data_IF_119445857651
#
_entry.id   IF_119445857651
#
_cell.length_a   1.000
_cell.length_b   1.000
_cell.length_c   1.000
_cell.angle_alpha   90.00
_cell.angle_beta   90.00
_cell.angle_gamma   90.00
#
_symmetry.space_group_name_H-M   'P 1'
#
loop_
_entity.id
_entity.type
_entity.pdbx_description
1 polymer ?
#
# COMPACT_ATOMS: atom_id res chain seq x y z
N UNK A 1 -31.32 19.10 4.48
CA UNK A 1 -30.41 17.64 4.92
C UNK A 1 -31.02 16.60 4.11
N UNK A 2 -30.45 16.10 2.29
CA UNK A 2 -30.68 15.23 1.95
C UNK A 2 -30.09 13.94 1.95
N UNK A 3 -31.21 13.05 2.79
CA UNK A 3 -30.42 11.70 3.03
C UNK A 3 -30.10 11.09 1.78
N UNK A 4 -28.48 11.02 1.43
CA UNK A 4 -28.05 10.36 0.49
C UNK A 4 -28.28 8.57 0.91
N UNK A 5 -29.51 8.29 0.47
CA UNK A 5 -29.83 6.21 1.00
C UNK A 5 -29.53 5.65 -0.48
N UNK A 6 -28.53 4.99 -0.02
CA UNK A 6 -28.10 3.82 -2.02
C UNK A 6 -29.71 2.66 -2.39
N UNK A 7 -29.85 2.72 -3.60
CA UNK A 7 -30.78 1.94 -3.73
C UNK A 7 -30.98 0.92 -3.52
N UNK A 8 -29.64 0.03 -3.34
CA UNK A 8 -29.80 -1.11 -2.93
C UNK A 8 -30.20 -1.26 -1.29
N UNK A 9 -30.04 -0.20 -0.63
CA UNK A 9 -30.52 -0.13 0.62
C UNK A 9 -32.06 0.48 1.01
N UNK A 10 -32.42 0.54 -0.22
CA UNK A 10 -34.01 1.44 -0.49
C UNK A 10 -35.02 0.22 -0.59
N UNK A 11 -34.24 -0.69 -0.82
CA UNK A 11 -35.14 -2.18 -1.47
C UNK A 11 -35.57 -1.79 -2.53
N UNK A 12 -35.25 -0.86 -3.66
CA UNK A 12 -35.02 -0.78 -5.13
C UNK A 12 -34.65 -1.89 -5.91
N UNK A 13 -35.05 -2.30 -6.75
CA UNK A 13 -34.50 -3.31 -8.01
C UNK A 13 -33.07 -3.07 -8.20
N UNK A 14 -31.97 -4.21 -7.97
CA UNK A 14 -31.06 -3.52 -8.54
C UNK A 14 -30.80 -3.02 -9.73
N UNK A 15 -30.26 -1.80 -9.18
CA UNK A 15 -29.58 -0.88 -10.67
C UNK A 15 -28.02 -1.31 -10.48
N UNK A 16 -27.68 -1.08 -12.47
CA UNK A 16 -26.56 -1.21 -12.30
C UNK A 16 -25.19 -0.11 -12.43
N UNK A 17 -25.14 0.42 -11.27
CA UNK A 17 -24.96 1.68 -10.87
C UNK A 17 -23.48 1.85 -10.87
N UNK A 18 -22.94 0.51 -11.34
CA UNK A 18 -21.18 0.53 -11.25
C UNK A 18 -20.49 -0.42 -12.56
N UNK A 19 -21.51 -0.28 -13.10
CA UNK A 19 -20.89 -0.74 -14.32
C UNK A 19 -20.10 -0.27 -15.47
N UNK A 20 -18.75 -0.70 -15.56
CA UNK A 20 -17.90 0.14 -16.76
C UNK A 20 -18.15 -0.62 -17.57
N UNK A 21 -18.62 -0.41 -18.69
CA UNK A 21 -18.14 -0.87 -19.77
C UNK A 21 -17.17 -0.62 -20.68
N UNK A 22 -16.22 -1.52 -21.13
CA UNK A 22 -14.94 -0.97 -21.09
C UNK A 22 -15.11 -1.09 -22.78
N UNK A 23 -15.10 -0.02 -23.32
CA UNK A 23 -14.74 -0.05 -24.62
C UNK A 23 -13.04 0.04 -25.06
N UNK A 24 -12.97 -0.29 -26.23
CA UNK A 24 -11.64 -0.44 -26.59
C UNK A 24 -10.87 0.36 -26.56
N UNK A 25 -9.58 0.22 -26.58
CA UNK A 25 -8.40 1.45 -27.12
C UNK A 25 -8.37 1.60 -28.24
N UNK A 26 -9.26 2.25 -28.46
CA UNK A 26 -8.32 2.96 -30.55
C UNK A 26 -10.17 4.39 -30.42
N UNK A 27 -10.71 4.70 -29.83
CA UNK A 27 -11.73 5.41 -29.94
C UNK A 27 -11.69 6.51 -28.82
N UNK A 28 -10.21 7.16 -29.26
CA UNK A 28 -10.00 8.79 -28.73
C UNK A 28 -9.56 9.46 -29.36
N UNK A 29 -10.53 10.15 -30.13
CA UNK A 29 -10.88 11.72 -30.60
C UNK A 29 -12.27 12.27 -31.00
N UNK A 30 -12.71 12.65 -30.02
CA UNK A 30 -13.62 14.06 -29.95
C UNK A 30 -14.74 12.95 -29.81
N UNK A 31 -15.38 13.19 -27.66
CA UNK A 31 -16.69 14.00 -27.90
C UNK A 31 -16.35 14.18 -26.37
N UNK A 32 -16.88 15.46 -26.32
CA UNK A 32 -16.75 15.64 -24.47
C UNK A 32 -18.61 15.87 -23.74
N UNK A 33 -19.28 15.37 -24.34
CA UNK A 33 -20.84 15.44 -24.67
C UNK A 33 -21.64 13.54 -24.68
N UNK A 34 -21.15 12.84 -23.87
CA UNK A 34 -22.15 12.01 -23.82
C UNK A 34 -22.10 11.21 -21.85
N UNK A 35 -21.79 11.96 -21.01
CA UNK A 35 -22.35 11.26 -20.00
C UNK A 35 -23.35 12.28 -19.22
N UNK A 36 -24.04 12.64 -20.32
CA UNK A 36 -25.74 12.95 -19.51
C UNK A 36 -26.37 12.23 -19.70
N UNK A 37 -26.43 10.50 -19.87
CA UNK A 37 -27.40 10.01 -20.52
C UNK A 37 -27.54 8.71 -19.33
N UNK A 38 -26.72 8.32 -18.31
CA UNK A 38 -26.44 7.07 -17.23
C UNK A 38 -25.97 7.44 -15.95
N UNK A 39 -25.97 9.33 -15.81
CA UNK A 39 -25.42 10.02 -14.27
C UNK A 39 -27.12 10.46 -13.93
N UNK A 40 -28.40 10.26 -14.86
CA UNK A 40 -29.02 10.98 -14.52
C UNK A 40 -30.81 9.83 -13.34
N UNK A 41 -29.97 9.53 -12.67
CA UNK A 41 -31.06 8.69 -11.93
C UNK A 41 -30.63 8.68 -10.41
N UNK A 42 -29.85 9.62 -10.24
CA UNK A 42 -30.00 10.33 -8.21
C UNK A 42 -28.71 11.38 -8.63
N UNK A 43 -29.15 12.51 -8.61
CA UNK A 43 -27.73 13.21 -8.14
C UNK A 43 -28.59 15.19 -8.98
N UNK A 44 -29.71 14.92 -9.88
CA UNK A 44 -29.84 16.96 -9.84
C UNK A 44 -30.09 17.20 -9.15
N UNK A 45 -29.15 18.05 -8.24
CA UNK A 45 -29.22 19.51 -7.27
C UNK A 45 -28.00 20.38 -7.59
N UNK A 46 -28.08 21.47 -8.64
CA UNK A 46 -27.42 22.26 -8.17
C UNK A 46 -27.31 23.44 -7.31
N UNK A 47 -25.76 23.37 -7.43
CA UNK A 47 -25.07 24.85 -6.29
C UNK A 47 -23.92 24.74 -7.15
N UNK A 48 -23.21 25.31 -7.40
CA UNK A 48 -22.17 26.27 -7.78
C UNK A 48 -22.21 27.24 -7.00
N UNK A 49 -21.33 27.82 -6.14
CA UNK A 49 -20.47 28.71 -5.41
C UNK A 49 -21.33 29.43 -3.99
N UNK A 50 -20.25 29.88 -3.88
CA UNK A 50 -19.88 30.84 -2.64
C UNK A 50 -20.50 30.65 -1.09
N UNK A 51 -18.95 31.43 -0.43
CA UNK A 51 -19.04 31.65 1.02
C UNK A 51 -18.09 30.42 2.39
N UNK A 52 -16.93 31.21 2.22
CA UNK A 52 -16.29 31.43 4.18
C UNK A 52 -17.69 31.68 4.93
N UNK A 53 -16.86 31.13 6.12
CA UNK A 53 -17.41 31.75 7.53
C UNK A 53 -18.37 31.17 8.41
N UNK A 54 -18.13 30.35 9.33
CA UNK A 54 -18.48 30.30 10.74
C UNK A 54 -17.95 28.92 11.50
N UNK A 55 -17.01 28.94 12.35
CA UNK A 55 -16.75 27.98 13.63
C UNK A 55 -17.76 28.38 14.45
N UNK A 56 -18.52 26.93 14.80
CA UNK A 56 -19.28 26.90 16.10
C UNK A 56 -19.27 25.18 16.29
N UNK A 57 -19.20 25.02 17.86
CA UNK A 57 -19.22 23.97 18.72
C UNK A 57 -20.96 23.65 18.89
N UNK A 58 -21.66 22.64 18.36
CA UNK A 58 -23.05 22.14 19.23
C UNK A 58 -23.01 20.48 19.82
N UNK A 59 -22.55 20.41 21.13
CA UNK A 59 -22.77 19.24 22.32
C UNK A 59 -24.06 18.65 21.97
N UNK A 60 -24.07 17.52 21.80
CA UNK A 60 -25.38 16.92 21.98
C UNK A 60 -25.27 16.12 23.19
N UNK A 61 -26.21 16.36 24.61
CA UNK A 61 -26.55 15.55 25.25
C UNK A 61 -27.34 14.51 25.18
N UNK A 62 -27.54 13.12 25.65
CA UNK A 62 -28.17 12.29 25.79
C UNK A 62 -29.61 12.39 26.92
N UNK A 63 -30.83 11.66 26.54
CA UNK A 63 -31.67 10.88 27.75
C UNK A 63 -31.79 9.40 27.60
N UNK A 64 -31.95 9.20 28.57
CA UNK A 64 -32.18 6.93 28.29
C UNK A 64 -33.38 6.39 28.19
N UNK A 65 -33.51 5.38 27.52
CA UNK A 65 -34.02 4.26 28.14
C UNK A 65 -34.27 3.04 27.39
N UNK A 66 -33.71 1.99 27.42
CA UNK A 66 -34.66 0.34 27.11
C UNK A 66 -35.20 0.66 26.41
N UNK A 67 -34.37 -0.63 25.18
CA UNK A 67 -35.13 -1.54 24.32
C UNK A 67 -34.64 -2.96 24.69
N UNK A 68 -35.14 -3.72 25.31
CA UNK A 68 -34.90 -5.45 25.54
C UNK A 68 -36.25 -5.65 23.98
N UNK A 69 -35.14 -5.86 23.49
CA UNK A 69 -35.50 -7.16 22.03
C UNK A 69 -35.12 -6.34 20.33
N UNK A 70 -34.07 -6.50 20.02
CA UNK A 70 -33.52 -6.53 18.93
C UNK A 70 -32.23 -6.99 18.52
N UNK A 71 -31.09 -7.70 19.48
CA UNK A 71 -29.80 -7.44 18.84
C UNK A 71 -29.46 -8.65 18.03
N UNK A 72 -30.63 -9.68 17.74
CA UNK A 72 -30.11 -10.51 16.27
C UNK A 72 -30.45 -9.82 15.15
N UNK A 73 -31.06 -9.00 14.82
CA UNK A 73 -31.50 -8.26 13.13
C UNK A 73 -30.39 -7.46 13.39
N UNK A 74 -29.81 -6.25 14.09
CA UNK A 74 -29.34 -5.47 13.99
C UNK A 74 -28.05 -5.74 13.49
N UNK A 75 -27.18 -7.24 13.88
CA UNK A 75 -26.39 -7.67 13.43
C UNK A 75 -26.07 -8.69 12.11
N UNK A 76 -26.98 -8.39 11.66
CA UNK A 76 -27.28 -9.50 9.58
C UNK A 76 -27.22 -8.20 8.75
N UNK A 77 -27.22 -7.16 8.60
CA UNK A 77 -27.74 -6.20 7.93
C UNK A 77 -26.09 -5.65 8.03
N UNK A 78 -25.35 -5.34 8.68
CA UNK A 78 -24.01 -4.79 9.10
C UNK A 78 -23.52 -5.10 8.11
N UNK A 79 -23.11 -6.30 7.79
CA UNK A 79 -21.53 -6.27 6.29
C UNK A 79 -22.74 -6.03 4.72
N UNK A 80 -23.84 -6.04 4.57
CA UNK A 80 -23.91 -5.66 3.85
C UNK A 80 -24.16 -4.04 2.96
N UNK A 81 -24.65 -3.63 4.03
CA UNK A 81 -25.30 -2.08 4.31
C UNK A 81 -23.39 -1.53 4.08
N UNK A 82 -22.60 -1.83 4.80
CA UNK A 82 -21.31 -1.88 5.21
C UNK A 82 -20.31 -1.48 3.92
N UNK A 83 -20.43 -3.22 3.16
CA UNK A 83 -20.27 -3.35 1.66
C UNK A 83 -20.59 -2.29 0.74
N UNK A 84 -22.04 -1.79 0.71
CA UNK A 84 -22.71 -1.14 -0.28
C UNK A 84 -22.43 0.42 -0.30
N UNK A 85 -22.38 0.87 1.16
CA UNK A 85 -21.31 2.24 1.55
C UNK A 85 -20.13 2.47 1.18
N UNK A 86 -19.39 1.41 0.93
CA UNK A 86 -18.07 1.32 0.36
C UNK A 86 -17.75 1.34 -0.68
N UNK A 87 -18.66 0.76 -1.75
CA UNK A 87 -18.77 0.56 -3.30
C UNK A 87 -19.36 2.27 -3.59
N UNK A 88 -19.81 2.93 -2.84
CA UNK A 88 -20.50 3.86 -3.24
C UNK A 88 -19.26 5.11 -3.22
N UNK A 89 -18.89 5.35 -2.30
CA UNK A 89 -17.77 5.79 -1.88
C UNK A 89 -16.32 5.63 -2.62
N UNK A 90 -16.49 4.09 -3.49
CA UNK A 90 -15.06 3.88 -4.30
C UNK A 90 -15.76 4.41 -6.08
N UNK A 91 -16.99 4.37 -6.40
CA UNK A 91 -18.08 5.06 -7.06
C UNK A 91 -17.76 6.56 -7.00
N UNK A 92 -18.28 7.29 -6.34
CA UNK A 92 -18.21 8.78 -6.09
C UNK A 92 -16.48 9.08 -6.42
N UNK A 93 -15.44 8.59 -5.54
CA UNK A 93 -13.96 8.93 -6.17
C UNK A 93 -13.46 9.06 -7.45
N UNK A 94 -14.22 7.30 -7.92
CA UNK A 94 -13.74 7.59 -9.53
C UNK A 94 -13.92 8.48 -10.41
N UNK A 95 -15.10 9.17 -9.59
CA UNK A 95 -15.37 10.54 -11.28
C UNK A 95 -14.75 11.64 -10.61
N UNK A 96 -13.94 11.47 -9.59
CA UNK A 96 -12.66 12.92 -9.59
C UNK A 96 -11.35 12.53 -9.69
N UNK A 97 -11.07 11.17 -9.65
CA UNK A 97 -9.82 10.53 -9.20
C UNK A 97 -8.66 11.10 -10.46
N UNK A 98 -7.79 11.94 -10.50
CA UNK A 98 -7.02 12.00 -11.43
C UNK A 98 -5.75 11.20 -11.42
N UNK A 99 -5.21 10.98 -10.25
CA UNK A 99 -3.76 11.03 -9.91
C UNK A 99 -3.82 9.40 -8.91
N UNK A 100 -2.73 8.80 -9.25
CA UNK A 100 -2.53 7.18 -8.73
C UNK A 100 -2.62 7.17 -7.41
N UNK A 101 -2.32 8.17 -6.66
CA UNK A 101 -2.51 7.97 -5.31
C UNK A 101 -4.42 7.89 -4.84
N UNK A 102 -4.93 8.74 -5.57
CA UNK A 102 -6.48 8.77 -5.26
C UNK A 102 -7.20 7.46 -6.04
N UNK A 103 -6.80 7.06 -7.11
CA UNK A 103 -7.33 5.54 -7.58
C UNK A 103 -6.76 4.26 -6.82
N UNK A 104 -5.61 4.54 -5.95
CA UNK A 104 -5.17 3.85 -4.93
C UNK A 104 -6.05 3.60 -3.88
N UNK A 105 -6.93 4.61 -3.42
CA UNK A 105 -8.15 4.64 -2.34
C UNK A 105 -9.11 4.25 -2.61
N UNK A 106 -9.61 4.59 -4.52
CA UNK A 106 -10.42 4.17 -4.82
C UNK A 106 -10.56 2.37 -4.92
N UNK A 107 -9.35 1.63 -5.71
CA UNK A 107 -9.16 0.33 -5.01
C UNK A 107 -9.24 -0.25 -4.10
N UNK A 108 -8.47 0.38 -2.94
CA UNK A 108 -8.52 -0.26 -1.26
C UNK A 108 -10.15 -0.30 -1.12
N UNK A 109 -10.65 1.28 -1.44
CA UNK A 109 -12.60 0.91 -1.10
C UNK A 109 -13.20 -0.04 -2.48
N UNK A 110 -13.17 -0.62 -2.89
CA UNK A 110 -13.51 -1.74 -3.72
C UNK A 110 -13.10 -3.04 -3.09
N UNK A 111 -11.92 -2.60 -2.62
CA UNK A 111 -11.97 -4.65 -1.78
C UNK A 111 -12.66 -4.29 -0.25
N UNK A 112 -12.58 -3.42 0.54
CA UNK A 112 -13.14 -3.22 1.13
C UNK A 112 -14.47 -3.66 1.32
N UNK A 113 -15.48 -3.38 0.06
CA UNK A 113 -16.56 -3.21 -0.13
C UNK A 113 -17.16 -4.86 -1.09
N UNK A 114 -15.97 -5.71 -1.41
CA UNK A 114 -16.00 -6.78 -1.72
C UNK A 114 -15.79 -7.89 -0.31
N UNK A 115 -14.62 -7.39 0.59
CA UNK A 115 -14.62 -8.19 1.90
C UNK A 115 -16.00 -7.98 2.70
N UNK A 116 -16.62 -7.01 2.81
CA UNK A 116 -17.78 -6.70 3.43
C UNK A 116 -19.48 -7.28 2.90
N UNK A 117 -19.12 -7.28 1.14
CA UNK A 117 -20.21 -8.15 0.01
C UNK A 117 -19.97 -9.57 0.84
N UNK A 118 -18.76 -10.50 0.75
CA UNK A 118 -18.47 -11.97 0.99
C UNK A 118 -18.48 -12.31 2.84
N UNK A 119 -18.38 -11.33 3.83
CA UNK A 119 -18.88 -11.10 4.98
C UNK A 119 -20.05 -11.42 5.53
N UNK A 120 -21.21 -11.15 4.29
CA UNK A 120 -22.75 -11.34 4.61
C UNK A 120 -22.75 -12.79 4.43
N UNK A 121 -23.48 -13.23 5.94
CA UNK A 121 -24.34 -14.42 5.84
C UNK A 121 -24.98 -15.23 4.76
N UNK A 122 -24.78 -17.13 4.47
CA UNK A 122 -25.48 -17.46 3.57
C UNK A 122 -27.16 -17.55 3.67
N UNK A 123 -27.25 -17.57 5.21
CA UNK A 123 -29.13 -17.73 5.33
C UNK A 123 -29.71 -16.37 5.70
N UNK A 124 -28.84 -14.96 5.06
CA UNK A 124 -29.61 -13.66 4.81
C UNK A 124 -30.03 -13.62 3.66
N UNK A 125 -31.45 -12.53 3.84
CA UNK A 125 -31.94 -12.59 2.42
C UNK A 125 -31.57 -12.09 1.47
N UNK A 126 -30.11 -10.84 2.07
CA UNK A 126 -29.62 -10.54 0.99
C UNK A 126 -28.18 -11.22 0.25
N UNK A 127 -27.96 -12.36 0.58
CA UNK A 127 -27.02 -12.79 0.22
C UNK A 127 -26.86 -13.29 -1.12
N UNK A 128 -27.58 -13.70 -2.09
CA UNK A 128 -28.01 -13.72 -3.38
C UNK A 128 -27.46 -11.95 -4.11
N UNK A 129 -27.83 -11.40 -3.73
CA UNK A 129 -27.58 -9.77 -4.28
C UNK A 129 -26.27 -9.44 -3.96
N UNK A 130 -26.03 -10.17 -2.71
CA UNK A 130 -24.54 -9.40 -2.27
C UNK A 130 -23.21 -10.25 -2.68
N UNK A 131 -23.64 -11.56 -2.90
CA UNK A 131 -22.55 -12.03 -4.17
C UNK A 131 -22.67 -12.13 -5.92
N UNK A 132 -23.95 -11.33 -6.06
CA UNK A 132 -24.09 -11.03 -7.59
C UNK A 132 -22.58 -9.35 -7.77
N UNK A 133 -23.07 -8.99 -6.23
CA UNK A 133 -22.35 -7.59 -6.65
C UNK A 133 -21.00 -7.88 -6.71
N UNK A 134 -20.85 -9.19 -5.55
CA UNK A 134 -18.66 -9.05 -5.46
C UNK A 134 -18.36 -9.24 -7.29
N UNK A 135 -19.12 -9.71 -7.85
CA UNK A 135 -18.51 -10.32 -9.23
C UNK A 135 -18.98 -8.70 -9.79
N UNK A 136 -19.56 -7.64 -9.49
CA UNK A 136 -19.55 -6.65 -10.36
C UNK A 136 -18.27 -5.68 -9.83
N UNK A 137 -18.22 -5.57 -8.17
CA UNK A 137 -16.55 -4.68 -7.61
C UNK A 137 -15.67 -5.62 -8.11
N UNK A 138 -15.45 -6.67 -8.20
CA UNK A 138 -13.79 -7.51 -8.75
C UNK A 138 -13.51 -6.52 -10.36
N UNK A 139 -14.57 -5.89 -10.98
CA UNK A 139 -14.41 -5.82 -12.30
C UNK A 139 -13.89 -3.94 -11.94
N UNK A 140 -14.94 -3.42 -11.12
CA UNK A 140 -14.36 -2.05 -10.98
C UNK A 140 -13.35 -1.85 -9.80
N UNK A 141 -12.41 -2.99 -9.17
CA UNK A 141 -11.41 -3.32 -8.73
C UNK A 141 -10.19 -3.13 -9.83
N UNK A 142 -10.44 -3.93 -9.80
CA UNK A 142 -9.69 -4.14 -11.55
C UNK A 142 -9.08 -2.87 -12.19
N UNK A 143 -9.93 -2.23 -12.50
CA UNK A 143 -10.17 -1.08 -13.61
C UNK A 143 -9.43 0.35 -12.18
N UNK A 144 -9.58 -0.48 -11.30
CA UNK A 144 -8.83 0.90 -10.47
C UNK A 144 -7.98 0.63 -10.51
N UNK A 145 -7.17 -0.86 -10.06
CA UNK A 145 -5.82 -1.16 -10.08
C UNK A 145 -5.06 -0.78 -11.10
N UNK A 146 -5.86 -0.92 -12.53
CA UNK A 146 -5.02 -0.20 -13.72
C UNK A 146 -4.82 1.30 -14.07
N UNK A 147 -5.81 1.84 -13.11
CA UNK A 147 -5.25 2.85 -13.10
C UNK A 147 -4.25 3.54 -11.78
N UNK A 148 -4.19 2.75 -11.17
CA UNK A 148 -2.84 3.18 -9.86
C UNK A 148 -1.87 3.12 -11.03
N UNK A 149 -1.63 1.84 -11.93
CA UNK A 149 0.19 1.61 -12.42
C UNK A 149 0.02 2.82 -13.44
N UNK A 150 -0.93 3.35 -13.78
CA UNK A 150 -0.87 4.33 -15.36
C UNK A 150 -1.31 5.45 -15.07
N UNK A 151 -1.85 5.77 -14.05
CA UNK A 151 -1.97 8.02 -13.68
C UNK A 151 -0.60 8.21 -13.43
N UNK A 152 -0.24 9.25 -13.56
CA UNK A 152 0.74 10.24 -13.13
C UNK A 152 0.63 10.47 -11.97
N UNK A 153 1.67 10.13 -10.70
CA UNK A 153 1.72 10.40 -9.22
C UNK A 153 1.90 11.59 -8.60
N UNK A 154 0.89 12.37 -8.20
CA UNK A 154 1.29 13.66 -7.69
C UNK A 154 2.32 14.17 -6.47
N UNK A 155 2.29 12.82 -5.55
CA UNK A 155 3.15 12.68 -4.26
C UNK A 155 4.03 11.06 -4.26
N UNK A 156 4.80 10.96 -4.90
CA UNK A 156 5.12 9.92 -5.26
C UNK A 156 5.83 9.38 -3.86
N UNK A 157 6.37 10.03 -3.10
CA UNK A 157 7.11 9.44 -2.14
C UNK A 157 5.92 9.55 -0.69
N UNK A 158 4.30 9.48 -0.82
CA UNK A 158 3.41 9.96 0.20
C UNK A 158 2.95 8.59 -0.05
N UNK A 159 3.18 7.34 0.38
CA UNK A 159 2.70 6.39 0.13
C UNK A 159 1.72 6.13 0.97
N UNK A 160 0.82 5.54 0.22
CA UNK A 160 -0.80 5.16 0.92
C UNK A 160 -1.15 3.63 1.67
N UNK A 161 -0.33 2.96 0.62
CA UNK A 161 -0.88 1.61 0.87
C UNK A 161 0.68 0.74 0.35
N UNK A 162 0.37 -0.40 1.37
CA UNK A 162 1.49 -1.45 0.81
C UNK A 162 1.35 -2.76 -0.06
N UNK A 163 2.32 -3.34 -0.55
CA UNK A 163 2.63 -4.31 -1.83
C UNK A 163 3.15 -5.59 -0.65
N UNK A 164 3.14 -6.62 -1.71
CA UNK A 164 3.94 -7.36 -1.31
C UNK A 164 5.49 -7.38 -1.58
N UNK A 165 6.50 -7.77 -0.50
CA UNK A 165 7.78 -7.35 -0.70
C UNK A 165 7.92 -5.96 -0.01
N UNK A 166 7.15 -5.18 0.32
CA UNK A 166 7.27 -4.39 0.69
C UNK A 166 7.42 -4.11 2.64
N UNK A 167 8.51 -3.46 2.94
CA UNK A 167 9.73 -3.32 4.44
C UNK A 167 8.42 -3.27 5.32
N UNK A 168 8.89 -3.86 6.69
CA UNK A 168 8.03 -3.92 8.00
C UNK A 168 7.88 -2.66 7.83
N UNK A 169 8.57 -1.26 7.86
CA UNK A 169 8.55 -0.16 8.16
C UNK A 169 7.56 0.82 7.75
N UNK A 170 7.64 0.68 6.55
CA UNK A 170 6.21 0.95 5.67
C UNK A 170 5.07 0.27 5.99
N UNK A 171 5.05 -0.85 6.36
CA UNK A 171 3.68 -1.55 6.88
C UNK A 171 2.71 -0.71 8.10
N UNK A 172 4.01 -0.49 9.17
CA UNK A 172 4.01 -0.03 10.20
C UNK A 172 3.45 1.64 10.00
N UNK A 173 4.00 2.23 8.95
CA UNK A 173 3.43 3.60 9.03
C UNK A 173 2.32 3.56 8.52
N UNK A 174 2.06 2.90 7.19
CA UNK A 174 0.45 2.90 6.58
C UNK A 174 -0.39 2.17 7.86
N UNK A 175 -0.04 0.95 8.39
CA UNK A 175 -1.36 0.46 9.07
C UNK A 175 -1.29 0.77 10.66
N UNK A 176 -0.26 1.77 11.38
CA UNK A 176 -0.48 1.65 12.29
C UNK A 176 0.14 0.61 12.65
N UNK A 177 -0.28 -0.04 14.48
CA UNK A 177 0.64 -1.00 15.71
C UNK A 177 -0.11 -2.11 15.30
N UNK A 178 0.05 -3.42 14.84
CA UNK A 178 -0.95 -4.86 14.90
C UNK A 178 -1.38 -4.61 16.52
N UNK A 179 -2.50 -5.74 16.30
CA UNK A 179 -2.70 -5.57 17.52
C UNK A 179 -2.25 -6.77 18.12
N UNK A 180 -2.30 -7.74 17.23
CA UNK A 180 -1.29 -9.17 18.05
C UNK A 180 0.16 -9.56 16.95
N UNK A 181 1.78 -9.50 17.44
CA UNK A 181 2.47 -9.69 16.66
C UNK A 181 3.08 -11.23 17.34
N UNK A 182 3.31 -12.07 16.21
CA UNK A 182 3.96 -13.48 17.00
C UNK A 182 4.99 -13.36 15.83
N UNK A 183 6.53 -14.20 16.61
CA UNK A 183 7.64 -13.81 16.04
C UNK A 183 8.27 -15.61 16.36
N UNK A 184 9.03 -15.61 15.17
CA UNK A 184 9.56 -17.06 14.94
C UNK A 184 10.82 -16.92 14.80
N UNK A 185 11.74 -17.15 15.48
CA UNK A 185 12.63 -16.48 15.29
C UNK A 185 14.08 -17.75 14.42
N UNK A 186 14.03 -19.07 14.42
CA UNK A 186 14.12 -20.38 13.81
C UNK A 186 14.14 -19.83 12.08
N UNK A 187 13.04 -19.85 11.94
CA UNK A 187 12.00 -19.43 10.38
C UNK A 187 12.03 -17.85 9.77
N UNK A 188 12.83 -17.19 10.71
CA UNK A 188 12.76 -15.49 10.10
C UNK A 188 11.56 -15.06 10.08
N UNK A 189 10.72 -15.84 10.56
CA UNK A 189 9.25 -14.98 10.23
C UNK A 189 8.45 -13.97 11.25
N UNK A 190 7.49 -13.20 10.65
CA UNK A 190 7.03 -12.62 11.55
C UNK A 190 5.11 -12.82 11.34
N UNK A 191 4.12 -12.71 12.27
CA UNK A 191 3.11 -12.64 11.76
C UNK A 191 2.44 -11.29 12.62
N UNK A 192 1.87 -10.65 11.82
CA UNK A 192 0.95 -9.42 11.99
C UNK A 192 -0.64 -9.46 12.23
N UNK A 193 -0.96 -9.11 13.00
CA UNK A 193 -2.32 -9.32 13.06
C UNK A 193 -3.19 -7.88 13.15
N UNK A 194 -3.95 -7.50 12.45
CA UNK A 194 -4.73 -6.37 12.36
C UNK A 194 -6.68 -7.02 12.30
N UNK A 195 -7.10 -6.91 14.45
CA UNK A 195 -8.64 -7.60 13.18
C UNK A 195 -8.09 -9.05 12.62
N UNK A 196 -9.07 -9.64 12.13
CA UNK A 196 -9.03 -10.65 11.44
C UNK A 196 -8.15 -11.18 10.05
N UNK A 197 -7.53 -9.71 10.08
CA UNK A 197 -6.37 -9.32 8.59
C UNK A 197 -5.30 -9.83 9.13
N UNK A 198 -4.32 -10.62 8.35
CA UNK A 198 -2.88 -11.01 8.82
C UNK A 198 -1.95 -10.25 8.26
N UNK A 199 -0.67 -10.09 7.89
CA UNK A 199 0.63 -9.80 7.16
C UNK A 199 2.13 -10.84 7.84
N UNK A 200 2.38 -11.60 7.02
CA UNK A 200 3.42 -12.48 7.17
C UNK A 200 4.39 -11.95 6.60
N UNK A 201 5.29 -11.60 7.55
CA UNK A 201 7.19 -10.95 6.99
C UNK A 201 7.95 -12.13 6.96
N UNK A 202 8.63 -12.04 6.40
CA UNK A 202 9.95 -13.02 6.34
C UNK A 202 11.18 -11.99 6.31
N UNK A 203 11.88 -11.79 6.79
CA UNK A 203 13.20 -11.08 7.12
C UNK A 203 12.85 -8.92 7.21
N UNK A 204 11.50 -9.36 8.17
CA UNK A 204 11.28 -7.80 8.13
C UNK A 204 10.53 -7.34 6.63
N UNK A 205 10.51 -8.03 5.59
CA UNK A 205 9.56 -7.98 4.05
C UNK A 205 8.46 -8.96 3.93
N UNK A 206 7.25 -8.43 3.95
CA UNK A 206 5.74 -8.79 3.69
C UNK A 206 6.02 -10.07 2.43
N UNK A 207 5.82 -11.10 2.94
CA UNK A 207 5.63 -12.45 2.02
C UNK A 207 4.22 -12.45 1.37
N UNK A 208 3.47 -12.48 2.46
CA UNK A 208 2.05 -13.29 2.53
C UNK A 208 1.14 -12.30 3.57
N UNK A 209 0.01 -12.32 3.03
CA UNK A 209 -1.19 -11.93 3.81
C UNK A 209 -2.38 -12.08 3.37
N UNK A 210 -3.47 -12.39 4.72
CA UNK A 210 -4.47 -12.71 4.43
C UNK A 210 -5.42 -11.34 5.09
N UNK A 211 -6.87 -10.80 3.91
CA UNK A 211 -7.33 -9.78 3.87
C UNK A 211 -8.70 -10.09 4.15
N UNK A 212 -9.22 -10.65 5.35
CA UNK A 212 -10.68 -11.46 5.39
C UNK A 212 -11.63 -10.33 5.73
N UNK A 213 -10.84 -9.15 6.45
CA UNK A 213 -12.17 -8.05 6.61
C UNK A 213 -11.88 -7.07 6.31
N UNK A 214 -11.18 -6.93 4.75
CA UNK A 214 -10.63 -5.54 4.19
C UNK A 214 -10.13 -4.45 4.57
N UNK A 215 -9.20 -4.84 6.29
CA UNK A 215 -8.82 -3.82 6.66
C UNK A 215 -7.35 -3.72 6.47
N UNK A 216 -6.93 -4.45 5.12
CA UNK A 216 -5.39 -4.31 5.05
C UNK A 216 -5.31 -2.94 3.81
N UNK A 217 -4.58 -2.10 4.02
CA UNK A 217 -4.06 -1.09 2.84
C UNK A 217 -3.22 -1.78 1.93
N UNK A 218 -3.26 -2.74 1.46
CA UNK A 218 -2.87 -3.45 0.20
C UNK A 218 -3.01 -3.65 -1.04
N UNK A 219 -2.41 -3.31 -1.77
CA UNK A 219 -2.64 -3.75 -3.17
C UNK A 219 -1.32 -4.65 -3.81
N UNK A 220 -1.58 -5.86 -3.41
CA UNK A 220 -0.70 -6.91 -3.93
C UNK A 220 -0.30 -6.64 -5.47
N UNK A 221 -0.74 -6.42 -6.26
CA UNK A 221 -0.78 -6.66 -7.86
C UNK A 221 -0.37 -4.86 -8.07
N UNK A 222 0.47 -5.04 -8.36
CA UNK A 222 2.02 -3.91 -8.33
C UNK A 222 3.03 -3.16 -8.13
N UNK A 223 3.79 -2.91 -8.46
CA UNK A 223 5.86 -2.17 -8.21
C UNK A 223 6.03 -2.93 -6.67
N UNK A 224 7.03 -3.01 -6.60
CA UNK A 224 7.41 -3.32 -4.83
C UNK A 224 7.20 -1.65 -4.26
N UNK A 225 6.17 -1.07 -3.55
CA UNK A 225 6.85 -0.44 -2.85
C UNK A 225 7.65 -0.61 -1.09
N UNK A 226 8.73 0.65 -1.20
CA UNK A 226 9.50 0.50 -0.12
C UNK A 226 9.07 1.59 0.66
N UNK A 227 9.81 1.75 2.32
CA UNK A 227 9.99 2.77 2.90
C UNK A 227 10.83 3.87 2.41
N UNK A 228 11.78 3.19 1.89
CA UNK A 228 13.12 4.18 0.80
C UNK A 228 12.88 4.17 -0.22
N UNK A 229 13.12 5.26 -0.68
CA UNK A 229 12.82 6.07 -2.44
C UNK A 229 14.06 6.62 -2.72
N UNK A 230 13.53 6.83 -4.12
CA UNK A 230 14.64 6.65 -5.18
C UNK A 230 14.66 8.41 -5.35
N UNK A 231 15.77 8.86 -5.27
CA UNK A 231 15.96 9.82 -5.38
C UNK A 231 16.10 10.50 -6.69
N UNK A 232 15.81 11.82 -8.06
CA UNK A 232 15.03 12.43 -8.76
C UNK A 232 16.74 11.72 -9.77
N UNK A 233 16.41 10.82 -10.61
CA UNK A 233 17.81 10.67 -11.53
C UNK A 233 18.67 9.34 -11.31
N UNK A 234 17.79 8.73 -9.79
CA UNK A 234 18.86 7.47 -9.17
C UNK A 234 17.75 6.08 -8.97
N UNK A 235 18.28 5.13 -8.93
CA UNK A 235 17.49 3.99 -8.21
C UNK A 235 17.53 3.58 -6.96
N UNK A 236 16.79 2.70 -6.36
CA UNK A 236 16.38 2.55 -4.67
C UNK A 236 16.41 1.06 -4.73
N UNK A 237 16.47 0.61 -3.74
CA UNK A 237 15.54 -0.83 -3.38
C UNK A 237 14.16 -1.44 -3.92
N UNK A 238 13.96 -2.21 -4.55
CA UNK A 238 12.90 -2.38 -4.90
C UNK A 238 11.97 -1.67 -6.99
N UNK A 239 13.60 -1.06 -7.13
CA UNK A 239 13.22 -0.50 -8.61
C UNK A 239 13.58 -1.82 -9.14
N UNK A 240 12.64 -1.42 -10.80
CA UNK A 240 12.32 -2.96 -11.62
C UNK A 240 14.03 -2.66 -12.18
N UNK A 241 14.17 -4.14 -13.06
CA UNK A 241 15.44 -3.78 -13.93
C UNK A 241 15.42 -3.11 -14.69
N UNK A 242 14.40 -2.96 -15.90
CA UNK A 242 14.00 -2.16 -16.65
C UNK A 242 14.53 -0.64 -15.73
N UNK A 243 13.80 -0.11 -15.00
CA UNK A 243 14.38 1.23 -14.14
C UNK A 243 15.85 1.59 -13.97
N UNK A 244 16.67 0.55 -13.30
CA UNK A 244 18.09 0.54 -13.02
C UNK A 244 18.57 0.61 -14.53
N UNK A 245 18.29 -0.17 -15.43
CA UNK A 245 18.99 -0.01 -16.90
C UNK A 245 19.02 1.09 -17.43
N UNK A 246 17.45 1.64 -17.11
CA UNK A 246 17.13 3.01 -17.52
C UNK A 246 18.07 4.34 -16.92
N UNK A 247 18.22 4.37 -16.22
CA UNK A 247 19.03 5.25 -15.48
C UNK A 247 20.53 5.07 -15.74
N UNK A 248 21.37 3.68 -15.34
CA UNK A 248 22.21 3.58 -15.16
C UNK A 248 23.17 3.45 -16.30
N UNK A 249 22.25 2.63 -17.40
CA UNK A 249 22.85 2.08 -18.39
C UNK A 249 22.87 0.60 -18.98
N UNK A 250 23.71 0.32 -20.16
CA UNK A 250 24.08 -0.69 -20.45
C UNK A 250 24.73 -1.99 -19.52
N UNK A 251 24.75 -2.75 -19.04
CA UNK A 251 25.46 -3.81 -17.49
C UNK A 251 26.74 -3.71 -18.61
N UNK A 252 27.44 -4.31 -17.75
CA UNK A 252 29.04 -5.16 -18.62
C UNK A 252 29.09 -6.30 -18.40
N UNK A 253 28.63 -6.52 -17.86
CA UNK A 253 28.04 -8.15 -17.49
C UNK A 253 26.60 -8.84 -16.57
N UNK A 254 25.88 -9.31 -17.09
CA UNK A 254 24.58 -9.97 -16.78
C UNK A 254 25.20 -11.79 -16.02
N UNK A 255 24.50 -11.90 -15.37
CA UNK A 255 24.12 -13.67 -14.83
C UNK A 255 22.98 -13.80 -14.38
N UNK A 256 22.22 -14.72 -15.28
CA UNK A 256 20.87 -15.30 -14.35
C UNK A 256 21.19 -16.22 -14.35
N UNK A 257 20.53 -17.32 -13.15
CA UNK A 257 20.36 -18.55 -12.36
C UNK A 257 19.20 -18.88 -13.03
N UNK A 258 19.53 -19.55 -13.61
CA UNK A 258 18.07 -20.37 -14.80
C UNK A 258 17.26 -21.09 -14.03
N UNK A 259 17.42 -21.85 -12.56
CA UNK A 259 16.80 -22.21 -11.81
C UNK A 259 15.98 -21.11 -10.71
N UNK A 260 16.53 -20.12 -10.57
CA UNK A 260 16.30 -19.12 -9.18
C UNK A 260 15.79 -17.73 -10.18
N UNK A 261 14.98 -17.15 -9.09
CA UNK A 261 14.66 -15.89 -9.71
C UNK A 261 15.12 -14.36 -9.39
N UNK A 262 16.58 -14.72 -9.32
CA UNK A 262 17.81 -14.03 -9.34
C UNK A 262 18.43 -13.71 -10.36
N UNK A 263 18.43 -12.32 -11.06
CA UNK A 263 19.37 -12.02 -11.71
C UNK A 263 20.59 -11.18 -11.29
N UNK A 264 21.65 -10.91 -11.39
CA UNK A 264 22.78 -10.03 -11.37
C UNK A 264 23.24 -9.02 -12.65
N UNK A 265 23.47 -7.95 -12.25
CA UNK A 265 24.24 -7.18 -13.71
C UNK A 265 24.88 -6.30 -12.48
N UNK A 266 26.04 -6.55 -13.51
CA UNK A 266 27.16 -5.79 -13.48
C UNK A 266 27.98 -4.45 -14.04
N UNK A 267 28.62 -3.81 -13.39
CA UNK A 267 28.50 -2.50 -13.60
C UNK A 267 30.00 -2.20 -13.37
N UNK A 268 31.28 -2.62 -14.10
CA UNK A 268 32.58 -3.16 -13.70
C UNK A 268 32.47 -3.59 -12.58
N UNK A 269 33.31 -3.48 -11.52
CA UNK A 269 33.27 -4.13 -10.09
C UNK A 269 31.59 -4.14 -9.34
N UNK A 270 31.16 -3.04 -9.44
CA UNK A 270 29.93 -2.77 -8.88
C UNK A 270 29.21 -3.78 -9.30
N UNK A 271 27.61 -4.17 -8.31
CA UNK A 271 27.06 -5.32 -8.89
C UNK A 271 25.51 -4.80 -8.56
N UNK A 272 24.22 -4.74 -8.93
CA UNK A 272 23.35 -4.99 -8.54
C UNK A 272 22.13 -6.64 -8.25
N UNK A 273 21.64 -6.90 -7.80
CA UNK A 273 21.32 -8.20 -7.87
C UNK A 273 19.92 -7.77 -7.55
N UNK A 274 18.87 -8.62 -8.33
CA UNK A 274 17.65 -8.57 -8.43
C UNK A 274 16.81 -10.19 -7.89
N UNK A 275 15.94 -10.08 -7.50
CA UNK A 275 14.57 -11.19 -6.78
C UNK A 275 13.66 -10.76 -7.61
N UNK A 276 12.29 -11.52 -8.76
CA UNK A 276 11.53 -11.73 -9.68
C UNK A 276 11.29 -10.29 -10.16
N UNK A 277 12.87 -9.76 -10.59
CA UNK A 277 12.90 -8.54 -11.72
C UNK A 277 13.08 -7.04 -10.84
N UNK A 278 13.04 -6.98 -9.34
CA UNK A 278 13.26 -6.37 -8.77
C UNK A 278 14.52 -6.29 -7.62
N UNK A 279 15.21 -5.07 -7.74
CA UNK A 279 16.11 -4.58 -6.62
C UNK A 279 16.44 -5.18 -5.21
N UNK A 280 17.11 -6.21 -5.16
CA UNK A 280 17.08 -6.61 -3.28
C UNK A 280 18.30 -6.78 -2.66
N UNK A 281 19.40 -6.23 -3.27
CA UNK A 281 20.70 -5.98 -2.92
C UNK A 281 21.95 -5.07 -4.18
N UNK A 282 22.78 -4.83 -3.41
CA UNK A 282 23.54 -4.24 -4.70
C UNK A 282 25.37 -3.90 -3.25
N UNK A 283 26.30 -3.91 -4.23
CA UNK A 283 27.27 -3.54 -4.12
C UNK A 283 28.08 -2.37 -4.84
N UNK A 284 28.39 -1.14 -4.36
CA UNK A 284 28.98 0.14 -5.32
C UNK A 284 30.00 0.06 -5.09
N UNK A 285 30.99 -0.64 -5.65
CA UNK A 285 32.50 -0.60 -5.24
C UNK A 285 33.29 0.24 -6.07
N UNK A 286 32.64 0.64 -7.01
CA UNK A 286 33.28 1.57 -7.72
C UNK A 286 32.86 3.22 -7.63
N UNK A 287 31.78 3.13 -6.54
CA UNK A 287 30.74 4.22 -6.54
C UNK A 287 30.52 4.83 -8.29
N UNK A 288 30.37 4.03 -8.79
CA UNK A 288 29.57 4.71 -10.34
C UNK A 288 28.14 3.73 -10.44
N UNK A 289 27.53 3.41 -9.41
CA UNK A 289 26.06 3.27 -9.28
C UNK A 289 25.47 4.34 -8.88
N UNK A 290 24.33 4.81 -9.50
CA UNK A 290 23.34 5.96 -9.69
C UNK A 290 21.93 5.42 -8.30
N UNK A 291 22.56 5.04 -7.58
CA UNK A 291 21.80 4.48 -6.32
C UNK A 291 21.59 5.54 -5.00
N UNK A 292 20.62 5.91 -4.60
CA UNK A 292 19.91 6.70 -3.52
C UNK A 292 18.98 5.74 -2.78
N UNK A 293 19.14 6.06 -1.39
CA UNK A 293 18.19 5.60 -0.31
C UNK A 293 17.65 6.91 0.74
N UNK A 294 16.61 7.26 0.38
CA UNK A 294 16.05 8.37 0.36
C UNK A 294 14.46 8.07 1.36
N UNK A 295 14.70 8.25 2.89
CA UNK A 295 13.53 8.03 3.46
C UNK A 295 12.51 9.25 3.25
N UNK A 296 11.07 9.55 3.29
CA UNK A 296 10.51 10.29 3.98
C UNK A 296 10.82 11.54 5.21
N UNK A 297 10.12 12.48 4.69
CA UNK A 297 10.12 13.55 5.69
C UNK A 297 9.61 12.67 7.05
N UNK A 298 9.70 13.24 8.61
CA UNK A 298 9.66 12.89 9.61
C UNK A 298 7.96 13.99 9.51
N UNK A 299 7.07 12.95 9.92
CA UNK A 299 5.92 14.44 10.67
C UNK A 299 5.97 14.94 11.35
N UNK A 300 5.61 16.17 11.46
CA UNK A 300 5.86 17.60 12.15
C UNK A 300 5.59 16.58 13.80
N UNK A 301 6.89 17.60 14.88
CA UNK A 301 6.95 17.08 16.00
C UNK A 301 7.66 15.79 16.13
N UNK A 302 8.39 14.87 15.29
CA UNK A 302 8.56 13.59 15.63
C UNK A 302 10.16 14.20 15.32
N UNK A 303 10.72 14.03 16.42
CA UNK A 303 12.77 14.40 16.29
C UNK A 303 13.59 13.33 15.96
N UNK A 304 14.02 13.55 14.89
CA UNK A 304 15.11 12.06 14.30
C UNK A 304 15.87 12.04 15.95
N UNK A 305 16.56 10.67 16.74
CA UNK A 305 17.48 10.44 17.13
C UNK A 305 18.68 10.69 16.60
N UNK A 306 19.60 11.58 17.56
CA UNK A 306 20.76 11.29 17.46
C UNK A 306 21.60 10.00 17.16
N UNK A 307 21.21 8.91 17.61
CA UNK A 307 22.07 7.69 17.66
C UNK A 307 20.73 6.72 17.55
N UNK A 308 21.44 5.86 16.16
CA UNK A 308 20.89 4.65 16.47
C UNK A 308 21.13 3.49 17.39
N UNK A 309 20.06 2.73 18.16
CA UNK A 309 21.03 1.34 19.28
C UNK A 309 20.46 -0.14 18.53
N UNK A 310 20.66 -0.69 19.35
CA UNK A 310 20.12 -2.55 19.08
C UNK A 310 18.77 -2.43 18.77
N UNK A 311 18.17 -3.49 18.05
CA UNK A 311 16.75 -2.96 18.11
C UNK A 311 16.06 -1.62 16.80
N UNK A 312 16.66 -0.79 16.99
CA UNK A 312 16.58 0.11 16.07
C UNK A 312 15.69 -0.23 14.81
N UNK A 313 15.17 0.16 13.56
CA UNK A 313 14.70 -0.09 12.26
C UNK A 313 15.57 0.08 11.36
N UNK A 314 15.05 0.22 9.97
CA UNK A 314 16.25 0.47 8.94
C UNK A 314 16.54 1.67 8.69
N UNK A 315 14.90 2.13 8.70
CA UNK A 315 14.62 3.66 8.42
C UNK A 315 15.12 4.56 9.49
N UNK A 316 15.53 4.23 10.83
CA UNK A 316 16.05 4.98 11.37
C UNK A 316 17.80 4.85 11.42
N UNK A 317 17.92 3.92 11.12
CA UNK A 317 19.77 3.99 11.15
C UNK A 317 19.66 4.39 9.56
N UNK A 318 19.19 4.40 8.16
CA UNK A 318 18.93 5.45 7.20
C UNK A 318 18.76 7.07 7.48
N UNK A 319 17.88 7.20 8.57
CA UNK A 319 17.86 8.29 9.20
C UNK A 319 19.25 9.74 9.58
N UNK A 320 19.62 8.23 10.86
CA UNK A 320 20.33 8.83 11.96
C UNK A 320 22.18 8.99 11.31
N UNK A 321 22.77 8.12 10.12
CA UNK A 321 23.38 7.66 9.45
C UNK A 321 23.44 9.36 8.71
N UNK A 322 22.77 9.10 7.64
CA UNK A 322 22.25 10.27 6.70
C UNK A 322 23.09 9.96 5.44
N UNK A 323 23.42 9.09 5.18
CA UNK A 323 23.99 8.68 3.55
C UNK A 323 23.20 7.06 3.21
N UNK A 324 23.58 7.20 1.98
CA UNK A 324 23.33 5.88 1.34
C UNK A 324 24.38 4.59 1.67
N UNK A 325 23.58 3.70 2.17
CA UNK A 325 24.85 2.37 2.33
C UNK A 325 25.77 2.15 0.85
N UNK A 326 27.07 1.59 1.06
CA UNK A 326 27.94 1.31 -0.13
C UNK A 326 27.61 -0.03 -0.58
N UNK A 327 26.96 -0.58 0.22
CA UNK A 327 26.41 -2.36 -0.13
C UNK A 327 25.40 -2.72 0.82
N UNK A 328 24.30 -3.15 -0.03
CA UNK A 328 23.52 -3.66 1.10
C UNK A 328 22.98 -5.45 0.48
N UNK A 329 23.41 -6.13 1.39
CA UNK A 329 23.56 -7.57 1.35
C UNK A 329 22.18 -8.02 2.06
N UNK A 330 21.34 -9.12 1.01
CA UNK A 330 20.64 -9.46 1.93
C UNK A 330 20.31 -11.31 1.37
N UNK A 331 20.03 -11.70 2.44
CA UNK A 331 19.77 -13.51 2.89
C UNK A 331 18.94 -13.83 3.97
N UNK A 332 17.58 -13.82 2.93
CA UNK A 332 16.56 -14.27 3.82
C UNK A 332 17.07 -15.83 4.43
N UNK A 333 17.69 -16.96 3.73
CA UNK A 333 17.41 -17.71 4.35
C UNK A 333 18.57 -17.94 5.73
N UNK A 334 19.56 -16.54 5.72
CA UNK A 334 20.09 -17.20 7.00
C UNK A 334 19.42 -15.95 8.18
N UNK A 335 18.24 -15.44 7.72
CA UNK A 335 17.60 -14.20 8.51
C UNK A 335 18.72 -13.04 8.80
N UNK A 336 19.13 -12.27 7.56
CA UNK A 336 20.24 -11.79 7.66
C UNK A 336 20.42 -10.51 6.38
N UNK A 337 20.35 -9.66 6.50
CA UNK A 337 20.47 -8.42 6.12
C UNK A 337 21.48 -7.53 6.82
N UNK A 338 22.41 -6.95 5.60
CA UNK A 338 23.70 -5.99 6.14
C UNK A 338 23.53 -4.97 5.56
N UNK A 339 23.61 -3.62 5.78
CA UNK A 339 24.05 -2.13 5.13
C UNK A 339 25.54 -2.17 5.64
N UNK A 340 26.32 -1.56 4.18
CA UNK A 340 27.75 -1.39 4.48
C UNK A 340 27.70 0.15 4.01
N UNK A 341 28.40 0.68 5.40
CA UNK A 341 29.12 2.07 5.56
C UNK A 341 30.38 1.53 4.78
N UNK A 342 31.32 3.37 4.67
CA UNK A 342 32.83 3.58 4.34
C UNK A 342 33.45 2.95 5.16
N UNK A 343 33.45 2.84 6.73
CA UNK A 343 34.17 2.45 8.10
C UNK A 343 33.13 1.86 9.05
N UNK A 344 31.84 0.72 8.56
CA UNK A 344 31.04 0.10 9.25
C UNK A 344 29.97 -0.87 8.56
N UNK A 345 29.36 -1.60 9.44
CA UNK A 345 28.56 -2.36 9.02
C UNK A 345 27.36 -2.77 9.92
N UNK A 346 25.94 -2.77 9.87
CA UNK A 346 24.95 -2.69 10.70
C UNK A 346 24.30 -3.93 10.12
N UNK A 347 24.11 -5.01 11.13
CA UNK A 347 23.75 -6.18 10.54
C UNK A 347 22.37 -6.32 11.18
N UNK A 348 20.91 -6.67 10.54
CA UNK A 348 19.41 -6.78 10.96
C UNK A 348 18.79 -7.86 10.10
N UNK A 349 18.11 -8.28 11.49
CA UNK A 349 17.86 -9.93 11.90
C UNK A 349 15.79 -8.90 11.27
N UNK A 350 14.78 -9.85 11.09
CA UNK A 350 13.94 -9.43 11.04
C UNK A 350 13.51 -7.83 10.90
N UNK A 351 14.61 -7.10 10.30
CA UNK A 351 14.25 -5.64 9.88
C UNK A 351 14.59 -5.04 11.18
N UNK A 352 14.88 -5.16 12.07
CA UNK A 352 15.67 -4.44 13.24
C UNK A 352 17.17 -4.99 12.99
N UNK A 353 18.22 -3.66 14.44
CA UNK A 353 19.33 -4.11 14.14
C UNK A 353 19.64 -5.18 15.22
N UNK A 354 20.22 -6.37 15.02
CA UNK A 354 20.55 -6.77 15.54
C UNK A 354 21.89 -7.41 16.10
N UNK A 355 23.20 -6.67 15.30
CA UNK A 355 24.38 -5.96 15.00
C UNK A 355 25.08 -5.34 14.54
N UNK A 356 26.19 -4.76 14.58
CA UNK A 356 27.03 -3.67 13.85
C UNK A 356 28.48 -3.86 13.96
N UNK A 357 29.39 -3.32 13.29
CA UNK A 357 30.48 -3.54 13.29
C UNK A 357 31.13 -2.14 13.04
N UNK A 358 31.42 -1.01 14.21
CA UNK A 358 31.92 0.29 14.45
C UNK A 358 33.03 0.36 14.33
N UNK A 359 34.10 0.46 12.73
CA UNK A 359 35.74 0.53 12.38
C UNK A 359 35.58 1.76 13.11
N UNK A 360 36.57 2.54 13.11
CA UNK A 360 37.03 3.84 13.32
C UNK A 360 36.02 5.18 14.25
N UNK A 361 34.74 4.88 14.91
CA UNK A 361 33.79 5.07 15.34
C UNK A 361 33.04 5.99 14.41
N UNK A 362 32.81 5.27 13.01
CA UNK A 362 31.87 6.18 12.03
C UNK A 362 30.72 6.01 11.95
N UNK A 363 30.33 5.11 12.73
CA UNK A 363 28.76 4.90 13.18
C UNK A 363 28.21 6.00 13.73
N UNK A 364 26.95 5.95 14.25
CA UNK A 364 26.38 7.07 14.74
C UNK A 364 25.34 6.32 15.41
N UNK A 365 25.92 4.87 16.32
CA UNK A 365 25.62 4.27 17.15
C UNK A 365 26.25 4.54 18.46
N UNK A 366 24.69 4.02 19.78
CA UNK A 366 24.80 4.56 20.84
C UNK A 366 24.65 3.21 21.97
#
# INVERSE_FOLDING_TARGET
MTKHSHPELDGQNPQTLYTFELKRPGQVLRERLTWWAVGLSVGLGLAAGYMLLNSEERSWSWPPANLTGKAGEVAVEAPFRQGAEQAMSAAELTQTAEFSEEWAEVALLWQQAIASMQAVPKASPDSPLAQEKVVEYERNLQYAQSNVASRASRAPNDKTYWTLGSDRDLVLAIQGTPSQTMQFQASCQQTWRYGDSVVELNNGYVKQYNNLDGSLRVLAEGPMVLSAQAAPGTWTLGSSEAEVVQIQGTPTRQEQYTSSRFTTLYFDQSSVMFENGQVISYLNSDDNLKVALQLPPLAQGRVVPEFWSMGSSRAEVLRVEGQTPVAISRNDNNCEEVFYFSEGEVTFRQGIVSGYRNQGQALQVR
#
